data_IF_959538347955
#
_entry.id   IF_959538347955
#
_cell.length_a   1.000
_cell.length_b   1.000
_cell.length_c   1.000
_cell.angle_alpha   90.00
_cell.angle_beta   90.00
_cell.angle_gamma   90.00
#
_symmetry.space_group_name_H-M   'P 1'
#
loop_
_entity.id
_entity.type
_entity.pdbx_description
1 polymer ?
#
# COMPACT_ATOMS: atom_id res chain seq x y z
N UNK A 1 15.52 -1.42 -1.69
CA UNK A 1 14.98 -0.63 -0.60
C UNK A 1 14.88 -0.69 0.47
N UNK A 2 15.21 0.21 1.44
CA UNK A 2 15.47 0.14 3.08
C UNK A 2 14.03 0.10 3.31
N UNK A 3 14.10 -0.81 4.52
CA UNK A 3 12.24 -1.06 5.44
C UNK A 3 12.67 0.25 6.60
N UNK A 4 11.75 0.05 6.84
CA UNK A 4 11.65 1.17 8.19
C UNK A 4 10.53 -0.05 9.50
N UNK A 5 11.36 0.04 10.61
CA UNK A 5 10.09 -0.20 11.33
C UNK A 5 9.04 0.64 11.70
N UNK A 6 7.77 -0.20 11.95
CA UNK A 6 6.34 0.61 12.45
C UNK A 6 6.39 0.69 13.70
N UNK A 7 6.82 1.99 14.15
CA UNK A 7 6.59 2.38 15.69
C UNK A 7 7.50 1.51 16.77
N UNK A 8 6.50 0.78 17.80
CA UNK A 8 7.30 -0.05 18.49
C UNK A 8 6.80 -1.42 17.90
N UNK A 9 6.72 -2.07 16.74
CA UNK A 9 6.20 -3.12 16.40
C UNK A 9 7.65 -3.71 16.09
N UNK A 10 7.65 -5.62 16.14
CA UNK A 10 8.44 -6.16 15.14
C UNK A 10 8.31 -5.93 13.57
N UNK A 11 7.48 -5.23 12.91
CA UNK A 11 6.65 -5.02 11.90
C UNK A 11 8.46 -4.02 10.75
N UNK A 12 8.46 -4.88 10.33
CA UNK A 12 9.43 -3.15 8.86
C UNK A 12 8.89 -3.62 7.67
N UNK A 13 8.27 -2.23 6.74
CA UNK A 13 7.46 -1.72 5.99
C UNK A 13 8.60 -0.83 5.26
N UNK A 14 8.18 -0.90 3.75
CA UNK A 14 8.79 -0.03 2.96
C UNK A 14 8.12 1.61 3.30
N UNK A 15 9.36 2.74 3.47
CA UNK A 15 9.30 3.82 3.88
C UNK A 15 8.01 4.70 3.00
N UNK A 16 7.03 4.43 2.09
CA UNK A 16 5.58 4.63 1.53
C UNK A 16 4.72 3.67 2.15
N UNK A 17 3.62 4.29 2.15
CA UNK A 17 2.28 3.64 2.11
C UNK A 17 1.50 3.86 1.70
N UNK A 18 0.43 2.98 1.06
CA UNK A 18 -0.94 3.10 -0.37
C UNK A 18 -1.74 3.62 0.32
N UNK A 19 -2.32 4.71 0.04
CA UNK A 19 -4.07 4.80 0.82
C UNK A 19 -5.21 4.64 -0.10
N UNK A 20 -5.56 3.54 0.19
CA UNK A 20 -7.04 2.56 -0.09
C UNK A 20 -8.05 3.61 -0.42
N UNK A 21 -7.98 5.24 0.16
CA UNK A 21 -9.50 5.87 -0.42
C UNK A 21 -9.87 6.20 -1.60
N UNK A 22 -9.05 5.90 -2.56
CA UNK A 22 -9.79 6.11 -4.04
C UNK A 22 -9.94 4.93 -4.64
N UNK A 23 -10.03 3.54 -4.11
CA UNK A 23 -10.52 2.57 -4.80
C UNK A 23 -12.14 2.31 -4.36
N UNK A 24 -12.74 1.93 -5.53
CA UNK A 24 -14.06 2.04 -5.84
C UNK A 24 -15.01 3.70 -6.02
N UNK A 25 -13.65 4.89 -5.74
CA UNK A 25 -14.48 6.05 -5.91
C UNK A 25 -13.94 6.96 -6.88
N UNK A 26 -12.38 6.55 -6.76
CA UNK A 26 -11.66 7.30 -8.46
C UNK A 26 -11.11 6.39 -9.14
N UNK A 27 -10.56 5.18 -8.79
CA UNK A 27 -10.50 4.06 -9.34
C UNK A 27 -11.42 3.14 -9.73
N UNK A 28 -11.64 2.57 -10.36
CA UNK A 28 -12.79 1.33 -10.77
C UNK A 28 -11.80 0.07 -10.31
N UNK A 29 -12.58 -0.95 -10.38
CA UNK A 29 -11.88 -2.40 -9.51
C UNK A 29 -10.63 -2.53 -10.84
N UNK A 30 -10.98 -2.65 -11.79
CA UNK A 30 -9.37 -3.20 -12.32
C UNK A 30 -8.67 -2.31 -12.48
N UNK A 31 -8.70 -0.75 -12.19
CA UNK A 31 -7.37 0.19 -12.30
C UNK A 31 -7.17 0.10 -10.72
N UNK A 32 -8.04 -0.55 -9.81
CA UNK A 32 -7.46 -0.39 -8.24
C UNK A 32 -6.25 -1.61 -8.54
N UNK A 33 -7.00 -2.99 -8.67
CA UNK A 33 -5.97 -3.93 -9.22
C UNK A 33 -4.38 -3.73 -10.19
N UNK A 34 -4.88 -3.00 -11.17
CA UNK A 34 -3.24 -2.51 -11.75
C UNK A 34 -2.73 -1.78 -10.45
N UNK A 35 -3.35 -1.17 -9.71
CA UNK A 35 -2.41 -0.35 -8.75
C UNK A 35 -1.75 -0.94 -7.54
N UNK A 36 -2.44 -1.74 -7.07
CA UNK A 36 -2.19 -2.89 -5.80
C UNK A 36 -0.68 -3.55 -6.66
N UNK A 37 -1.41 -4.37 -8.03
CA UNK A 37 -0.28 -5.43 -8.33
C UNK A 37 1.41 -4.90 -8.30
N UNK A 38 1.34 -3.10 -9.15
CA UNK A 38 2.35 -2.29 -9.38
C UNK A 38 3.27 -1.85 -7.87
N UNK A 39 2.35 -1.57 -7.38
CA UNK A 39 2.80 -1.54 -5.87
C UNK A 39 3.41 -2.68 -5.23
N UNK A 40 2.45 -3.48 -5.12
CA UNK A 40 3.42 -4.68 -4.40
C UNK A 40 5.03 -5.42 -5.59
N UNK A 41 4.86 -5.53 -6.88
CA UNK A 41 6.07 -5.51 -7.61
C UNK A 41 6.84 -4.44 -7.73
N UNK A 42 6.79 -3.48 -7.23
CA UNK A 42 7.81 -2.46 -6.56
C UNK A 42 8.32 -2.75 -5.24
N UNK A 43 7.65 -3.80 -4.64
CA UNK A 43 8.35 -4.17 -3.57
C UNK A 43 8.38 -3.44 -2.30
N UNK A 44 6.47 -2.78 -2.49
CA UNK A 44 6.23 -1.90 -1.38
C UNK A 44 5.16 -2.93 -0.43
N UNK A 45 4.69 -2.68 0.56
CA UNK A 45 3.88 -3.56 1.47
C UNK A 45 3.00 -3.12 2.19
N UNK A 46 2.72 -2.16 2.51
CA UNK A 46 1.92 -1.24 3.41
C UNK A 46 0.54 -0.50 2.80
N UNK A 47 -0.79 -0.50 3.08
CA UNK A 47 -1.87 -0.28 2.52
C UNK A 47 -2.61 0.62 3.81
N UNK A 48 -2.93 1.27 3.99
CA UNK A 48 -3.66 1.91 4.67
C UNK A 48 -5.37 2.32 4.00
N UNK A 49 -6.39 1.96 4.97
CA UNK A 49 -7.85 1.97 4.52
C UNK A 49 -8.53 2.05 6.21
N UNK A 50 -9.87 2.16 5.94
CA UNK A 50 -10.67 2.76 6.54
C UNK A 50 -12.28 1.69 6.44
N UNK A 51 -13.37 1.49 7.44
CA UNK A 51 -14.26 1.60 7.19
C UNK A 51 -15.58 1.83 6.89
#
# INVERSE_FOLDING_TARGET
MQKRRLGQTDLSIAPLVLGGNVFGWTADEKTSFDLLDRFVGAGLNAIDTAD
#
